data_IF_054978148604
#
_entry.id   IF_054978148604
#
_cell.length_a   1.000
_cell.length_b   1.000
_cell.length_c   1.000
_cell.angle_alpha   90.00
_cell.angle_beta   90.00
_cell.angle_gamma   90.00
#
_symmetry.space_group_name_H-M   'P 1'
#
loop_
_entity.id
_entity.type
_entity.pdbx_description
1 polymer ?
#
# COMPACT_ATOMS: atom_id res chain seq x y z
N UNK A 1 6.16 16.26 7.37
CA UNK A 1 5.21 14.63 7.31
C UNK A 1 5.87 13.61 6.37
N UNK A 2 5.53 12.49 7.33
CA UNK A 2 6.37 11.59 6.25
C UNK A 2 5.52 10.44 5.09
N UNK A 3 6.31 10.17 4.15
CA UNK A 3 6.25 9.75 2.79
C UNK A 3 6.66 8.62 2.83
N UNK A 4 5.87 7.56 2.28
CA UNK A 4 5.98 5.71 1.63
C UNK A 4 5.69 5.75 0.38
N UNK A 5 6.37 5.14 -0.16
CA UNK A 5 5.93 4.52 -1.65
C UNK A 5 6.30 2.55 -1.52
N UNK A 6 5.24 1.89 -1.48
CA UNK A 6 5.46 0.69 -1.55
C UNK A 6 5.21 -0.01 -3.10
N UNK A 7 6.62 -1.12 -3.68
CA UNK A 7 6.34 -1.04 -4.97
C UNK A 7 5.81 -2.59 -4.80
N UNK A 8 5.00 -2.88 -5.41
CA UNK A 8 4.67 -4.44 -5.40
C UNK A 8 4.77 -5.02 -6.57
N UNK A 9 5.61 -6.24 -6.81
CA UNK A 9 5.03 -6.90 -7.93
C UNK A 9 4.34 -8.01 -7.65
N UNK A 10 3.26 -8.56 -8.93
CA UNK A 10 1.96 -9.27 -8.79
C UNK A 10 2.47 -10.29 -9.81
N UNK A 11 1.82 -11.49 -9.34
CA UNK A 11 2.05 -12.62 -10.46
C UNK A 11 1.19 -13.02 -11.57
N UNK A 12 1.65 -12.58 -12.72
CA UNK A 12 1.10 -12.56 -13.89
C UNK A 12 -0.09 -12.76 -13.93
N UNK A 13 -1.29 -13.30 -14.57
CA UNK A 13 -2.73 -13.58 -14.32
C UNK A 13 -3.27 -13.23 -12.62
N UNK A 14 -2.51 -12.51 -12.02
CA UNK A 14 -3.61 -12.49 -10.68
C UNK A 14 -3.89 -10.81 -10.27
N UNK A 15 -3.57 -10.44 -11.34
CA UNK A 15 -4.48 -8.90 -11.31
C UNK A 15 -5.48 -8.85 -11.05
N UNK A 16 -6.25 -9.12 -11.04
CA UNK A 16 -7.71 -9.05 -10.36
C UNK A 16 -8.15 -9.12 -8.58
N UNK A 17 -7.50 -10.19 -8.79
CA UNK A 17 -7.96 -10.41 -7.38
C UNK A 17 -7.27 -9.91 -6.69
N UNK A 18 -5.92 -9.52 -6.80
CA UNK A 18 -4.83 -8.37 -6.07
C UNK A 18 -5.75 -7.06 -5.95
N UNK A 19 -5.99 -6.42 -6.93
CA UNK A 19 -7.01 -5.16 -6.92
C UNK A 19 -7.57 -5.27 -6.16
N UNK A 20 -8.48 -6.33 -6.30
CA UNK A 20 -10.00 -6.29 -5.22
C UNK A 20 -9.27 -6.08 -4.32
N UNK A 21 -8.46 -7.05 -3.70
CA UNK A 21 -8.00 -6.81 -2.32
C UNK A 21 -7.29 -5.30 -1.76
N UNK A 22 -6.55 -5.12 -2.28
CA UNK A 22 -5.66 -3.67 -2.61
C UNK A 22 -6.66 -2.45 -2.40
N UNK A 23 -7.88 -2.63 -2.99
CA UNK A 23 -8.66 -1.44 -3.20
C UNK A 23 -9.51 -1.17 -2.11
N UNK A 24 -10.02 -2.35 -1.78
CA UNK A 24 -10.63 -2.73 -0.18
C UNK A 24 -9.61 -1.96 1.01
N UNK A 25 -8.35 -1.99 1.15
CA UNK A 25 -7.69 -1.53 2.15
C UNK A 25 -7.73 -0.08 1.44
N UNK A 26 -7.42 0.51 0.22
CA UNK A 26 -7.54 2.07 0.50
C UNK A 26 -8.16 2.40 0.76
N UNK A 27 -10.08 1.74 0.33
CA UNK A 27 -11.12 2.64 0.79
C UNK A 27 -10.60 2.38 2.55
N UNK A 28 -10.33 1.23 3.31
CA UNK A 28 -10.64 1.21 4.79
C UNK A 28 -10.07 2.29 5.59
N UNK A 29 -8.58 2.82 4.77
CA UNK A 29 -7.48 3.43 5.13
C UNK A 29 -8.13 5.14 5.08
N UNK A 30 -8.87 5.27 4.02
CA UNK A 30 -9.30 6.11 3.66
C UNK A 30 -10.75 7.17 4.31
N UNK A 31 -10.91 5.79 4.73
CA UNK A 31 -12.67 6.32 5.41
C UNK A 31 -12.12 6.17 6.90
N UNK A 32 -10.91 5.64 7.63
CA UNK A 32 -10.65 5.35 9.15
C UNK A 32 -9.71 5.95 9.73
N UNK A 33 -8.61 6.33 9.00
CA UNK A 33 -7.50 7.14 9.30
C UNK A 33 -6.83 8.20 9.46
N UNK A 34 -7.46 9.10 10.13
CA UNK A 34 -7.25 10.89 9.91
C UNK A 34 -5.69 11.18 9.83
N UNK A 35 -5.13 10.54 10.31
CA UNK A 35 -3.06 10.43 10.30
C UNK A 35 -2.83 10.13 9.13
N UNK A 36 -3.64 9.79 8.09
CA UNK A 36 -3.47 9.36 6.50
C UNK A 36 -4.18 10.83 5.92
N UNK A 37 -2.85 11.40 5.27
CA UNK A 37 -3.15 12.37 3.87
C UNK A 37 -3.53 11.83 2.84
N UNK A 38 -2.56 10.85 2.67
CA UNK A 38 -3.01 10.09 1.40
C UNK A 38 -2.60 8.56 1.19
N UNK A 39 -3.17 8.04 0.58
CA UNK A 39 -2.81 6.31 0.26
C UNK A 39 -3.57 6.29 -0.76
N UNK A 40 -3.33 6.09 -2.11
CA UNK A 40 -3.37 5.43 -3.27
C UNK A 40 -2.38 4.40 -3.96
N UNK A 41 -3.58 3.74 -4.64
CA UNK A 41 -2.88 2.69 -5.12
C UNK A 41 -2.57 2.80 -7.00
N UNK A 42 -1.31 2.49 -7.48
CA UNK A 42 -1.27 2.71 -8.70
C UNK A 42 -0.58 1.55 -9.38
N UNK A 43 -1.04 1.81 -10.90
CA UNK A 43 -0.41 0.96 -11.94
C UNK A 43 0.83 1.25 -12.09
N UNK A 44 2.14 0.49 -12.05
CA UNK A 44 3.48 1.42 -12.88
C UNK A 44 3.40 0.18 -14.41
N UNK A 45 3.58 1.92 -15.15
CA UNK A 45 3.23 1.49 -16.87
C UNK A 45 3.96 1.28 -17.42
N UNK A 46 4.23 0.24 -18.30
CA UNK A 46 5.84 -0.40 -19.41
C UNK A 46 6.36 -1.82 -18.62
N UNK A 47 5.71 -2.23 -17.41
CA UNK A 47 6.05 -3.57 -17.08
C UNK A 47 6.27 -4.51 -17.52
N UNK A 48 6.93 -5.48 -17.48
CA UNK A 48 6.36 -7.33 -17.92
C UNK A 48 5.69 -7.63 -17.15
N UNK A 49 6.33 -7.43 -15.72
CA UNK A 49 5.50 -8.12 -14.71
C UNK A 49 4.42 -6.71 -13.90
N UNK A 50 3.63 -7.35 -13.57
CA UNK A 50 2.05 -6.30 -13.27
C UNK A 50 3.13 -5.38 -11.91
N UNK A 51 3.09 -4.40 -11.88
CA UNK A 51 3.71 -3.72 -10.96
C UNK A 51 2.79 -2.56 -10.29
N UNK A 52 2.96 -2.45 -8.35
CA UNK A 52 1.40 -1.65 -8.36
C UNK A 52 2.48 -1.16 -7.22
N UNK A 53 2.14 0.54 -7.19
CA UNK A 53 2.87 1.35 -6.02
C UNK A 53 1.87 1.95 -5.74
N UNK A 54 2.05 1.75 -3.93
CA UNK A 54 0.73 2.62 -3.24
C UNK A 54 2.16 3.39 -2.16
N UNK A 55 1.08 5.16 -2.91
CA UNK A 55 1.90 6.04 -2.59
C UNK A 55 1.28 6.77 -1.19
N UNK A 56 1.75 6.69 -0.29
CA UNK A 56 1.17 7.12 1.58
C UNK A 56 1.82 8.33 2.06
N UNK A 57 1.25 9.07 2.51
CA UNK A 57 1.78 10.01 3.09
C UNK A 57 1.07 10.21 4.24
N UNK A 58 1.83 10.44 5.70
CA UNK A 58 1.17 10.33 6.77
C UNK A 58 1.87 11.81 7.58
N UNK A 59 0.74 12.26 8.87
CA UNK A 59 1.31 13.11 9.81
C UNK A 59 2.44 13.29 10.06
N UNK A 60 3.21 11.69 10.87
CA UNK A 60 3.83 12.05 11.86
C UNK A 60 4.19 10.08 11.79
N UNK A 61 5.34 9.56 12.78
CA UNK A 61 5.78 8.03 12.77
C UNK A 61 4.07 7.50 13.74
N UNK A 62 3.65 8.31 14.63
CA UNK A 62 2.68 7.55 15.13
C UNK A 62 1.28 7.06 14.09
N UNK A 63 0.84 7.82 13.30
CA UNK A 63 -0.28 7.77 12.25
C UNK A 63 0.39 6.39 11.27
N UNK A 64 1.67 6.15 10.95
CA UNK A 64 2.57 5.13 10.31
C UNK A 64 1.99 3.89 11.69
N UNK A 65 2.62 3.97 12.15
CA UNK A 65 2.58 2.91 13.25
C UNK A 65 1.00 2.63 13.52
N UNK A 66 0.16 3.64 13.48
CA UNK A 66 -1.21 3.19 14.06
C UNK A 66 -2.06 2.10 12.67
N UNK A 67 -1.72 2.64 11.33
CA UNK A 67 -1.78 1.92 10.21
C UNK A 67 -1.56 0.36 10.38
N UNK A 68 -0.38 0.68 10.68
CA UNK A 68 0.26 -1.04 10.40
C UNK A 68 -0.20 -1.69 11.18
N UNK A 69 -0.93 -1.14 12.88
CA UNK A 69 -1.25 -2.09 13.44
C UNK A 69 -3.12 -1.86 13.16
N UNK A 70 -3.05 -1.60 12.41
CA UNK A 70 -4.78 -2.13 12.50
C UNK A 70 -5.39 -3.39 11.82
N UNK A 71 -6.33 -4.30 12.42
CA UNK A 71 -6.68 -5.66 12.04
C UNK A 71 -6.63 -5.42 10.72
N UNK A 72 -7.19 -4.60 9.67
CA UNK A 72 -7.77 -4.81 8.34
C UNK A 72 -6.48 -4.50 7.12
N UNK A 73 -5.16 -3.94 7.99
CA UNK A 73 -4.10 -3.62 7.27
C UNK A 73 -3.64 -5.15 7.18
N UNK A 74 -3.73 -6.28 8.58
CA UNK A 74 -2.90 -7.03 8.64
C UNK A 74 -3.60 -8.41 7.86
N UNK A 75 -4.64 -8.33 7.98
CA UNK A 75 -5.69 -8.97 7.24
C UNK A 75 -5.75 -9.01 5.76
N UNK A 76 -5.73 -8.15 5.38
CA UNK A 76 -5.99 -7.67 3.78
C UNK A 76 -4.26 -7.69 3.12
N UNK A 77 -3.38 -7.04 4.09
CA UNK A 77 -1.64 -7.90 3.56
C UNK A 77 -1.55 -8.67 3.72
N UNK A 78 -2.20 -9.58 4.58
CA UNK A 78 -1.73 -11.30 4.04
C UNK A 78 -2.44 -12.06 2.83
N UNK A 79 -3.42 -11.28 2.83
CA UNK A 79 -4.53 -12.16 1.60
C UNK A 79 -3.74 -11.41 -0.01
N UNK A 80 -3.28 -9.97 0.25
CA UNK A 80 -2.34 -9.46 -0.93
C UNK A 80 -1.60 -10.55 -1.21
N UNK A 81 -0.44 -10.99 -0.24
CA UNK A 81 0.72 -11.90 -0.32
C UNK A 81 0.63 -13.06 -0.88
N UNK A 82 -0.65 -13.03 -1.04
CA UNK A 82 -1.19 -14.52 -1.87
C UNK A 82 -0.86 -14.52 -3.42
N UNK A 83 -0.86 -13.13 -3.49
CA UNK A 83 -1.09 -12.82 -4.97
C UNK A 83 0.82 -11.90 -5.42
N UNK A 84 0.81 -11.67 -4.57
CA UNK A 84 2.39 -11.45 -4.53
C UNK A 84 3.62 -12.02 -5.03
N UNK A 85 4.15 -11.71 -6.27
CA UNK A 85 5.70 -12.09 -6.52
C UNK A 85 6.85 -11.40 -5.92
N UNK A 86 6.90 -12.26 -4.54
CA UNK A 86 8.31 -11.45 -3.77
C UNK A 86 7.66 -10.50 -2.75
N UNK A 87 8.78 -10.14 -2.10
CA UNK A 87 8.26 -8.93 -0.84
C UNK A 87 8.13 -7.65 -1.69
N UNK A 88 7.18 -6.67 -1.03
CA UNK A 88 7.24 -5.16 -1.37
C UNK A 88 8.40 -4.46 -0.84
N UNK A 89 8.67 -3.77 -1.81
CA UNK A 89 9.81 -3.18 -1.76
C UNK A 89 9.11 -1.26 -1.12
N UNK A 90 9.73 -1.20 0.46
CA UNK A 90 9.16 -0.08 1.10
C UNK A 90 10.22 0.82 0.96
N UNK A 91 9.94 2.15 0.57
CA UNK A 91 10.81 3.48 0.57
C UNK A 91 10.11 4.33 1.78
N UNK A 92 10.68 5.19 2.67
CA UNK A 92 10.02 5.73 3.40
C UNK A 92 10.79 7.43 3.07
N UNK A 93 10.61 8.15 3.50
CA UNK A 93 10.80 9.25 3.28
C UNK A 93 10.28 10.81 4.10
N UNK A 94 11.06 11.56 4.49
CA UNK A 94 10.87 12.51 5.25
C UNK A 94 10.32 14.21 4.33
N UNK A 95 9.15 14.95 4.45
CA UNK A 95 8.97 16.16 3.72
C UNK A 95 10.24 17.03 4.17
N UNK A 96 10.63 17.32 3.14
CA UNK A 96 11.96 18.77 3.30
C UNK A 96 11.16 19.69 3.85
N UNK A 97 11.14 21.09 4.32
CA UNK A 97 10.09 21.97 4.72
C UNK A 97 11.00 23.16 4.77
#
# INVERSE_FOLDING_TARGET
>A
MLGVVATIRVKPGMEKEFEAVAKELVAKVNASEAGCKLYALHRRDGDETPTYVFMERYVDQAAVEAHRATDYFKALGRKMGEYMDGRAEVMRMREVE
#
